data_IF_937454062623
#
_entry.id   IF_937454062623
#
_cell.length_a   1.000
_cell.length_b   1.000
_cell.length_c   1.000
_cell.angle_alpha   90.00
_cell.angle_beta   90.00
_cell.angle_gamma   90.00
#
_symmetry.space_group_name_H-M   'P 1'
#
loop_
_entity.id
_entity.type
_entity.pdbx_description
1 polymer ?
#
# COMPACT_ATOMS: atom_id res chain seq x y z
N UNK A 1 2.24 -8.75 23.16
CA UNK A 1 3.31 -7.45 23.51
C UNK A 1 4.00 -6.63 22.59
N UNK A 2 3.10 -5.26 23.02
CA UNK A 2 3.82 -4.13 22.32
C UNK A 2 5.37 -4.07 22.99
N UNK A 3 6.37 -4.10 22.30
CA UNK A 3 7.43 -3.81 22.71
C UNK A 3 7.92 -2.29 22.94
N UNK A 4 7.36 -1.55 22.05
CA UNK A 4 8.18 0.03 22.08
C UNK A 4 6.49 1.00 22.22
N UNK A 5 5.42 0.58 22.57
CA UNK A 5 4.66 1.44 22.56
C UNK A 5 4.01 2.51 21.73
N UNK A 6 4.05 1.66 20.40
CA UNK A 6 3.93 2.15 19.38
C UNK A 6 2.63 2.18 18.52
N UNK A 7 1.43 2.88 18.30
CA UNK A 7 0.78 3.46 17.34
C UNK A 7 0.42 3.20 15.92
N UNK A 8 -0.06 1.59 15.92
CA UNK A 8 0.04 1.22 14.65
C UNK A 8 -0.55 2.01 13.32
N UNK A 9 -2.34 2.83 13.89
CA UNK A 9 -3.12 3.57 13.12
C UNK A 9 -2.07 5.11 12.81
N UNK A 10 -1.37 5.45 13.39
CA UNK A 10 -0.13 6.83 12.92
C UNK A 10 0.48 6.17 12.34
N UNK A 11 1.25 5.17 12.20
CA UNK A 11 2.34 4.68 11.66
C UNK A 11 2.65 4.32 9.99
N UNK A 12 3.51 4.42 9.51
CA UNK A 12 3.91 4.24 8.05
C UNK A 12 4.46 2.87 7.36
N UNK A 13 3.83 2.82 6.43
CA UNK A 13 4.90 1.07 5.81
C UNK A 13 4.77 1.29 4.67
N UNK A 14 5.62 1.03 4.04
CA UNK A 14 6.34 1.28 2.79
C UNK A 14 6.80 -0.18 2.29
N UNK A 15 6.25 -0.27 0.97
CA UNK A 15 6.33 -1.91 0.15
C UNK A 15 5.74 -1.64 -1.41
N UNK A 16 6.21 -2.84 -2.30
CA UNK A 16 6.25 -3.11 -3.40
C UNK A 16 5.57 -4.71 -3.73
N UNK A 17 6.10 -5.58 -2.49
CA UNK A 17 5.65 -7.02 -3.07
C UNK A 17 4.30 -7.28 -2.40
N UNK A 18 3.75 -8.85 -2.89
CA UNK A 18 2.53 -9.15 -2.01
C UNK A 18 2.84 -9.90 -0.38
N UNK A 19 4.01 -9.66 -0.44
CA UNK A 19 4.65 -9.84 1.54
C UNK A 19 4.02 -8.79 2.39
N UNK A 20 4.04 -7.64 2.21
CA UNK A 20 3.92 -5.90 2.50
C UNK A 20 2.26 -6.29 2.94
N UNK A 21 1.56 -6.71 2.33
CA UNK A 21 -0.01 -6.61 2.52
C UNK A 21 -0.26 -7.11 3.94
N UNK A 22 0.41 -7.94 5.04
CA UNK A 22 0.30 -8.11 6.11
C UNK A 22 0.43 -6.61 7.26
N UNK A 23 1.86 -5.76 6.51
CA UNK A 23 2.07 -4.82 7.13
C UNK A 23 0.60 -3.48 6.68
N UNK A 24 0.61 -3.79 5.70
CA UNK A 24 -0.21 -2.75 5.25
C UNK A 24 -1.81 -3.01 5.68
N UNK A 25 -2.01 -3.77 6.40
CA UNK A 25 -3.32 -4.50 7.43
C UNK A 25 -3.36 -3.49 8.42
N UNK A 26 -2.23 -3.70 8.83
CA UNK A 26 -1.67 -3.22 10.27
C UNK A 26 -1.51 -1.63 10.40
N UNK A 27 -1.23 -1.02 9.92
CA UNK A 27 -0.74 0.67 9.65
C UNK A 27 -2.06 1.17 9.24
N UNK A 28 -1.90 2.16 9.57
CA UNK A 28 -3.01 3.48 9.35
C UNK A 28 -2.83 4.09 7.82
N UNK A 29 -1.26 4.56 7.41
CA UNK A 29 -0.97 4.65 6.24
C UNK A 29 0.24 4.17 5.31
N UNK A 30 -0.53 3.35 4.78
CA UNK A 30 0.31 2.52 3.91
C UNK A 30 0.32 2.65 3.01
N UNK A 31 1.82 2.80 2.23
CA UNK A 31 2.61 3.14 0.71
C UNK A 31 2.30 2.06 -0.09
N UNK A 32 2.24 1.70 -1.25
CA UNK A 32 2.70 0.91 -2.51
C UNK A 32 3.28 1.47 -3.18
N UNK A 33 4.40 1.56 -3.52
CA UNK A 33 5.68 2.28 -4.37
C UNK A 33 6.00 1.36 -5.29
N UNK A 34 5.64 1.66 -6.72
CA UNK A 34 6.08 0.90 -7.79
C UNK A 34 5.69 -0.80 -7.32
N UNK A 35 3.91 -1.22 -6.96
CA UNK A 35 3.70 -2.60 -6.79
C UNK A 35 3.72 -3.07 -7.49
N UNK A 36 3.99 -4.67 -7.60
CA UNK A 36 4.16 -5.61 -8.18
C UNK A 36 2.56 -5.58 -9.00
N UNK A 37 1.93 -6.27 -9.84
CA UNK A 37 0.68 -7.06 -10.31
C UNK A 37 0.01 -7.55 -9.46
N UNK A 38 0.80 -8.66 -9.06
CA UNK A 38 -0.05 -9.71 -7.05
C UNK A 38 -0.01 -8.66 -6.01
N UNK A 39 0.61 -7.71 -5.86
CA UNK A 39 0.42 -6.75 -4.78
C UNK A 39 -0.74 -5.69 -5.09
N UNK A 40 -0.87 -5.36 -6.04
CA UNK A 40 -2.35 -4.72 -6.67
C UNK A 40 -3.69 -5.52 -6.61
N UNK A 41 -3.86 -6.60 -7.29
CA UNK A 41 -4.87 -7.49 -7.29
C UNK A 41 -5.14 -8.18 -5.88
N UNK A 42 -3.92 -8.08 -4.93
CA UNK A 42 -4.45 -8.68 -3.59
C UNK A 42 -4.66 -7.46 -2.65
N UNK A 43 -4.38 -6.03 -3.14
CA UNK A 43 -4.74 -4.94 -2.16
C UNK A 43 -6.49 -4.83 -2.93
N UNK A 44 -6.75 -5.13 -4.28
CA UNK A 44 -8.03 -4.65 -5.08
C UNK A 44 -9.19 -5.94 -4.29
N UNK A 45 -8.52 -6.86 -4.11
CA UNK A 45 -9.11 -7.72 -3.01
C UNK A 45 -9.68 -7.84 -1.45
N UNK A 46 -8.95 -6.47 -1.61
CA UNK A 46 -9.06 -6.32 0.64
C UNK A 46 -9.56 -4.76 0.87
N UNK A 47 -10.66 -4.67 1.32
CA UNK A 47 -11.58 -3.54 0.98
C UNK A 47 -11.05 -3.23 2.35
N UNK A 48 -10.24 -3.20 3.26
CA UNK A 48 -9.76 -3.15 4.86
C UNK A 48 -8.50 -2.02 4.06
N UNK A 49 -7.11 -2.62 3.38
CA UNK A 49 -6.43 -2.01 2.92
C UNK A 49 -6.96 -0.79 1.67
N UNK A 50 -7.65 -1.61 0.49
CA UNK A 50 -7.94 -0.42 -0.62
C UNK A 50 -8.43 0.90 -0.13
N UNK A 51 -9.40 1.16 1.21
CA UNK A 51 -9.52 2.72 1.95
C UNK A 51 -8.61 3.13 2.00
N UNK A 52 -7.29 2.85 2.80
CA UNK A 52 -6.42 3.65 3.36
C UNK A 52 -4.70 3.33 2.50
N UNK A 53 -4.76 2.85 1.58
CA UNK A 53 -3.54 2.66 0.77
C UNK A 53 -3.33 3.68 -0.70
N UNK A 54 -2.36 4.05 -0.19
CA UNK A 54 -1.70 5.23 -1.38
C UNK A 54 -0.76 4.04 -1.89
N UNK A 55 -0.91 4.27 -3.59
CA UNK A 55 -0.03 3.47 -4.64
C UNK A 55 0.54 4.76 -5.53
N UNK A 56 1.80 4.58 -5.39
CA UNK A 56 2.70 5.50 -5.90
C UNK A 56 3.59 5.02 -7.06
N UNK A 57 3.69 5.25 -7.97
CA UNK A 57 4.62 4.78 -9.74
C UNK A 57 5.55 6.23 -9.78
N UNK A 58 6.59 5.76 -9.48
CA UNK A 58 7.86 6.73 -9.81
C UNK A 58 8.35 6.34 -11.42
N UNK A 59 7.98 7.35 -12.53
CA UNK A 59 8.73 6.83 -13.70
C UNK A 59 9.65 7.84 -14.18
N UNK A 60 11.08 8.09 -13.83
CA UNK A 60 11.87 8.63 -14.85
C UNK A 60 11.68 10.09 -13.43
N UNK A 61 11.60 11.44 -13.91
CA UNK A 61 11.61 12.64 -13.16
C UNK A 61 10.16 12.90 -13.00
N UNK A 62 8.95 11.63 -12.94
CA UNK A 62 7.56 12.03 -12.26
C UNK A 62 7.29 10.79 -11.40
N UNK A 63 6.63 11.32 -10.51
CA UNK A 63 5.95 10.64 -9.22
C UNK A 63 4.23 10.93 -9.47
N UNK A 64 3.54 9.51 -9.75
CA UNK A 64 2.24 9.68 -9.74
C UNK A 64 1.79 8.88 -8.64
N UNK A 65 0.53 9.85 -8.35
CA UNK A 65 -0.18 8.71 -7.22
C UNK A 65 -1.53 8.25 -7.89
N UNK A 66 -1.64 7.02 -8.04
CA UNK A 66 -2.46 6.78 -9.16
C UNK A 66 -4.09 6.10 -7.64
N UNK A 67 -5.20 6.15 -8.51
CA UNK A 67 -6.31 6.10 -7.75
C UNK A 67 -6.79 4.64 -7.89
N UNK A 68 -6.33 3.73 -6.67
CA UNK A 68 -7.08 2.41 -6.74
C UNK A 68 -8.07 1.67 -7.49
N UNK A 69 -9.45 2.60 -7.55
CA UNK A 69 -10.55 2.28 -7.83
C UNK A 69 -10.68 2.62 -9.43
N UNK A 70 -9.75 3.42 -10.29
CA UNK A 70 -10.03 3.87 -11.45
C UNK A 70 -8.47 3.16 -11.93
N UNK A 71 -8.55 2.12 -11.72
CA UNK A 71 -7.33 1.53 -12.04
C UNK A 71 -7.07 0.15 -13.48
N UNK A 72 -6.63 0.49 -14.95
CA UNK A 72 -6.95 -0.66 -15.30
C UNK A 72 -5.47 -0.64 -15.50
N UNK A 73 -5.36 -2.38 -15.71
CA UNK A 73 -4.19 -3.32 -15.37
C UNK A 73 -3.91 -3.70 -16.84
N UNK A 74 -3.20 -3.24 -17.57
CA UNK A 74 -2.42 -4.01 -19.17
C UNK A 74 -1.74 -5.36 -19.07
#
# INVERSE_FOLDING_TARGET
>A
KEKYDIDLSKSYAYGDTSGDLTMFKSVGNPYAINPTKELISKIIENEEVKKKINVIVERKDVIYKLDINNLELI
#
